data_IF_480029552623
#
_entry.id   IF_480029552623
#
_cell.length_a   1.000
_cell.length_b   1.000
_cell.length_c   1.000
_cell.angle_alpha   90.00
_cell.angle_beta   90.00
_cell.angle_gamma   90.00
#
_symmetry.space_group_name_H-M   'P 1'
#
loop_
_entity.id
_entity.type
_entity.pdbx_description
1 polymer ?
#
# COMPACT_ATOMS: atom_id res chain seq x y z
N UNK A 1 -3.19 7.77 -9.88
CA UNK A 1 -2.13 7.01 -9.73
C UNK A 1 -2.88 5.88 -9.31
N UNK A 2 -3.93 5.85 -8.41
CA UNK A 2 -4.91 4.78 -8.20
C UNK A 2 -6.07 4.04 -9.61
N UNK A 3 -6.20 5.11 -10.19
CA UNK A 3 -6.95 4.74 -11.57
C UNK A 3 -6.07 3.60 -12.53
N UNK A 4 -4.78 3.59 -12.64
CA UNK A 4 -3.90 2.94 -13.17
C UNK A 4 -3.74 1.59 -13.03
N UNK A 5 -4.02 1.22 -11.41
CA UNK A 5 -4.09 0.43 -10.57
C UNK A 5 -5.01 -0.24 -10.78
N UNK A 6 -6.34 0.09 -10.93
CA UNK A 6 -7.52 -0.78 -10.68
C UNK A 6 -8.34 -0.84 -11.71
N UNK A 7 -8.43 -1.96 -12.04
CA UNK A 7 -9.02 -2.32 -13.71
C UNK A 7 -10.70 -1.76 -13.79
N UNK A 8 -10.37 -1.00 -15.26
CA UNK A 8 -11.55 -0.48 -15.10
C UNK A 8 -13.19 -1.06 -14.96
N UNK A 9 -13.41 -2.09 -15.03
CA UNK A 9 -14.61 -3.12 -14.34
C UNK A 9 -15.05 -2.64 -13.11
N UNK A 10 -14.11 -2.47 -11.87
CA UNK A 10 -13.89 -2.17 -11.13
C UNK A 10 -13.74 -0.75 -9.76
N UNK A 11 -13.28 0.64 -11.26
CA UNK A 11 -13.35 1.69 -10.74
C UNK A 11 -14.61 2.12 -10.23
N UNK A 12 -15.79 1.92 -10.66
CA UNK A 12 -16.98 1.98 -9.80
C UNK A 12 -17.16 2.06 -8.96
N UNK A 13 -17.27 0.63 -8.27
CA UNK A 13 -17.32 -0.04 -7.07
C UNK A 13 -16.17 0.53 -5.68
N UNK A 14 -14.81 0.98 -6.58
CA UNK A 14 -13.76 1.02 -5.75
C UNK A 14 -14.21 2.66 -5.06
N UNK A 15 -14.26 3.33 -5.83
CA UNK A 15 -14.12 4.78 -5.66
C UNK A 15 -15.68 5.24 -5.38
N UNK A 16 -16.84 4.38 -5.38
CA UNK A 16 -18.15 4.62 -4.43
C UNK A 16 -18.36 3.55 -3.57
N UNK A 17 -17.16 3.14 -2.85
CA UNK A 17 -17.02 2.37 -1.69
C UNK A 17 -17.17 3.20 -0.54
N UNK A 18 -17.59 3.05 0.86
CA UNK A 18 -17.49 3.38 2.30
C UNK A 18 -16.04 3.35 2.35
N UNK A 19 -15.43 4.43 3.20
CA UNK A 19 -14.08 4.61 3.26
C UNK A 19 -13.57 3.41 4.04
N UNK A 20 -14.62 2.85 5.34
CA UNK A 20 -14.46 1.60 5.97
C UNK A 20 -14.21 0.81 5.24
N UNK A 21 -14.99 0.15 4.08
CA UNK A 21 -15.17 -1.14 3.22
C UNK A 21 -13.83 -1.03 1.91
N UNK A 22 -13.26 0.43 1.84
CA UNK A 22 -12.60 0.89 0.24
C UNK A 22 -11.46 0.08 1.34
N UNK A 23 -11.05 0.72 2.41
CA UNK A 23 -9.71 0.51 3.20
C UNK A 23 -9.08 -1.21 3.39
N UNK A 24 -10.57 -1.96 3.80
CA UNK A 24 -10.56 -3.20 4.37
C UNK A 24 -10.17 -4.09 3.17
N UNK A 25 -10.69 -3.93 2.27
CA UNK A 25 -11.05 -4.40 0.56
C UNK A 25 -9.79 -4.17 -0.25
N UNK A 26 -8.82 -2.89 0.45
CA UNK A 26 -7.76 -2.75 -0.10
C UNK A 26 -6.47 -3.74 0.89
N UNK A 27 -6.96 -3.77 1.73
CA UNK A 27 -5.82 -4.61 2.84
C UNK A 27 -5.97 -6.06 2.28
N UNK A 28 -7.28 -6.37 2.65
CA UNK A 28 -7.43 -7.78 1.90
C UNK A 28 -7.22 -8.58 0.70
N UNK A 29 -6.74 -7.41 -0.20
CA UNK A 29 -6.36 -7.08 -1.63
C UNK A 29 -7.61 -7.86 -1.99
N UNK A 30 -8.94 -7.93 -2.24
CA UNK A 30 -10.07 -8.55 -2.33
C UNK A 30 -10.03 -8.98 -4.18
N UNK A 31 -9.49 -7.90 -4.33
CA UNK A 31 -9.56 -7.83 -6.11
C UNK A 31 -8.17 -8.54 -7.07
N UNK A 32 -7.57 -9.13 -6.05
CA UNK A 32 -6.51 -10.17 -6.35
C UNK A 32 -4.91 -8.93 -6.84
N UNK A 33 -5.22 -7.83 -6.71
CA UNK A 33 -4.45 -6.79 -7.79
C UNK A 33 -2.77 -6.95 -7.32
N UNK A 34 -2.15 -6.91 -8.44
CA UNK A 34 -0.53 -6.98 -7.83
C UNK A 34 0.16 -5.46 -8.62
N UNK A 35 1.05 -5.11 -7.85
CA UNK A 35 1.66 -3.83 -8.40
C UNK A 35 3.27 -4.38 -8.85
N UNK A 36 3.54 -5.05 -9.88
CA UNK A 36 4.46 -5.61 -10.21
C UNK A 36 4.28 -7.30 -9.68
N UNK A 37 5.79 -7.34 -8.57
CA UNK A 37 5.76 -8.69 -7.84
C UNK A 37 5.11 -8.21 -6.19
N UNK A 38 4.78 -7.28 -6.26
CA UNK A 38 4.31 -7.13 -4.83
C UNK A 38 2.56 -7.51 -4.57
N UNK A 39 2.21 -7.82 -3.40
CA UNK A 39 0.63 -8.14 -3.43
C UNK A 39 0.34 -6.47 -2.89
N UNK A 40 -0.85 -6.03 -3.32
CA UNK A 40 -1.58 -4.94 -3.40
C UNK A 40 -2.32 -4.63 -1.99
N UNK A 41 -2.44 -5.68 -0.88
CA UNK A 41 -2.93 -5.35 0.10
C UNK A 41 -1.04 -5.14 1.16
N UNK A 42 -0.52 -5.95 0.86
CA UNK A 42 1.10 -5.41 1.17
C UNK A 42 1.13 -4.06 0.82
N UNK A 43 1.19 -3.77 -0.47
CA UNK A 43 1.47 -2.27 -0.79
C UNK A 43 1.21 -1.21 0.27
N UNK A 44 -0.40 -1.82 0.22
CA UNK A 44 -1.57 -0.76 0.91
C UNK A 44 -1.12 -0.65 2.42
N UNK A 45 -0.79 -1.63 2.88
CA UNK A 45 -0.88 -1.48 4.65
C UNK A 45 0.48 -0.74 4.53
N UNK A 46 2.23 -0.98 3.53
CA UNK A 46 2.95 -0.10 4.14
C UNK A 46 2.97 1.26 3.56
N UNK A 47 2.29 1.50 2.44
CA UNK A 47 1.62 3.21 2.07
C UNK A 47 1.39 3.93 3.49
N UNK A 48 -0.07 3.02 4.10
CA UNK A 48 -1.11 3.60 4.84
C UNK A 48 0.06 3.90 6.67
N UNK A 49 1.05 2.33 6.64
CA UNK A 49 1.94 2.97 8.05
C UNK A 49 2.89 3.85 7.53
N UNK A 50 3.36 4.30 6.13
CA UNK A 50 4.05 5.60 6.02
C UNK A 50 3.80 7.07 6.40
N UNK A 51 2.75 7.08 5.25
CA UNK A 51 1.68 8.31 5.85
C UNK A 51 1.58 8.19 7.13
N UNK A 52 1.03 7.27 7.81
CA UNK A 52 0.65 7.66 9.15
C UNK A 52 2.69 7.69 10.10
N UNK A 53 3.27 7.38 9.84
CA UNK A 53 4.67 8.07 10.20
C UNK A 53 5.09 9.24 10.04
N UNK A 54 4.86 9.35 8.58
CA UNK A 54 5.45 10.89 8.15
C UNK A 54 5.00 11.92 8.75
N UNK A 55 2.95 11.89 8.86
CA UNK A 55 2.45 12.75 9.22
C UNK A 55 2.80 12.84 10.64
N UNK A 56 2.91 12.03 11.28
CA UNK A 56 3.49 11.64 12.99
C UNK A 56 4.81 12.90 12.74
N UNK A 57 5.69 11.98 11.95
CA UNK A 57 6.84 13.03 11.92
C UNK A 57 6.40 14.32 11.74
N UNK A 58 5.98 15.22 10.90
CA UNK A 58 5.55 16.36 10.70
C UNK A 58 5.59 17.16 11.79
N UNK A 59 4.38 15.99 12.82
CA UNK A 59 3.20 16.71 13.92
C UNK A 59 4.41 17.42 14.58
N UNK A 60 5.49 15.91 15.08
CA UNK A 60 6.32 15.90 16.24
C UNK A 60 7.89 16.49 16.36
N UNK A 61 8.11 16.45 14.99
CA UNK A 61 9.60 16.89 14.71
C UNK A 61 9.45 17.96 13.59
N UNK A 62 8.18 18.78 13.03
CA UNK A 62 8.32 19.96 11.96
C UNK A 62 9.05 19.80 10.63
N UNK A 63 9.32 18.17 10.84
CA UNK A 63 10.11 17.51 9.43
C UNK A 63 9.32 16.72 8.37
N UNK A 64 9.17 18.23 7.01
CA UNK A 64 8.32 17.32 6.32
C UNK A 64 9.14 16.69 4.86
N UNK A 65 8.48 15.34 4.88
CA UNK A 65 9.21 15.03 3.43
C UNK A 65 8.21 14.91 2.31
N UNK A 66 9.41 15.24 1.39
CA UNK A 66 8.33 15.40 -0.01
C UNK A 66 7.14 14.11 -0.35
N UNK A 67 6.13 13.83 -0.70
CA UNK A 67 5.23 12.97 -1.29
C UNK A 67 5.84 11.76 -2.65
N UNK A 68 7.28 12.23 -2.89
CA UNK A 68 7.38 10.97 -4.07
C UNK A 68 8.46 10.04 -2.92
N UNK A 69 9.86 11.04 -2.18
CA UNK A 69 10.36 10.19 -1.38
C UNK A 69 9.29 9.50 -0.11
N UNK A 70 8.27 9.70 0.50
CA UNK A 70 7.37 8.70 0.60
C UNK A 70 7.34 7.24 0.08
N UNK A 71 6.74 7.93 -1.41
CA UNK A 71 6.63 6.39 -2.41
C UNK A 71 7.22 5.79 -2.60
N UNK A 72 8.93 6.26 -2.48
CA UNK A 72 9.94 5.49 -3.16
C UNK A 72 10.23 4.51 -1.87
N UNK A 73 10.32 5.64 -1.01
CA UNK A 73 10.70 4.37 0.47
C UNK A 73 9.48 3.23 0.71
N UNK A 74 8.24 3.56 0.45
CA UNK A 74 7.25 3.00 0.69
C UNK A 74 7.22 1.29 -0.53
N UNK A 75 7.63 1.55 -1.55
CA UNK A 75 8.15 0.20 -2.62
C UNK A 75 8.98 -0.18 -1.84
N UNK A 76 10.29 0.43 -1.16
CA UNK A 76 11.57 -0.09 -1.31
C UNK A 76 11.10 -1.50 0.27
N UNK A 77 10.32 -0.74 1.36
CA UNK A 77 10.02 -1.16 2.23
C UNK A 77 8.94 -2.76 1.71
N UNK A 78 8.20 -2.48 1.17
CA UNK A 78 7.17 -3.95 0.90
C UNK A 78 7.55 -4.83 -0.07
N UNK A 79 8.54 -4.28 -0.90
CA UNK A 79 9.20 -5.19 -1.69
C UNK A 79 10.61 -5.98 -0.68
N UNK A 80 10.96 -5.82 0.44
CA UNK A 80 11.59 -6.51 1.52
C UNK A 80 10.59 -7.52 1.94
N UNK A 81 9.35 -6.92 2.52
CA UNK A 81 8.70 -7.77 3.05
C UNK A 81 8.06 -8.84 2.52
N UNK A 82 8.21 -8.58 1.20
CA UNK A 82 7.15 -9.67 0.35
C UNK A 82 8.46 -10.69 -0.24
N UNK A 83 9.92 -10.19 -0.35
CA UNK A 83 10.67 -11.42 -0.44
C UNK A 83 11.26 -12.27 1.31
N UNK A 84 10.87 -11.73 2.12
CA UNK A 84 11.20 -12.24 3.36
C UNK A 84 9.65 -13.48 3.88
N UNK A 85 8.95 -13.15 3.09
CA UNK A 85 7.50 -13.78 3.37
C UNK A 85 7.59 -15.12 2.46
N UNK A 86 8.60 -14.51 1.37
CA UNK A 86 8.63 -15.95 0.41
C UNK A 86 9.54 -16.79 0.95
N UNK A 87 10.56 -16.36 1.38
CA UNK A 87 11.50 -17.60 1.91
C UNK A 87 11.58 -17.92 3.10
N UNK A 88 10.23 -17.50 3.87
CA UNK A 88 9.69 -18.77 4.90
C UNK A 88 8.76 -19.88 4.50
N UNK A 89 7.99 -19.26 3.42
CA UNK A 89 7.07 -20.21 3.15
C UNK A 89 7.89 -21.42 2.13
N UNK A 90 8.89 -21.71 1.94
CA UNK A 90 9.90 -21.79 1.02
C UNK A 90 11.21 -22.95 2.00
N UNK A 91 10.64 -22.49 3.69
CA UNK A 91 10.99 -23.29 5.12
C UNK A 91 10.32 -24.05 5.26
N UNK A 92 8.77 -24.15 5.61
CA UNK A 92 7.52 -24.75 5.90
C UNK A 92 7.77 -25.56 5.02
#
# INVERSE_FOLDING_TARGET
>A
MWYKLIPSCYISQFFWMNLINWIIGNMENNVGLHVGSIECGIYFAVLCWFLWKNKNRVIFQHDSVHPKEVLRRTKSLATNICSMMRTDNLKS
#
